data_IF_168861804010
#
_entry.id   IF_168861804010
#
_cell.length_a   1.000
_cell.length_b   1.000
_cell.length_c   1.000
_cell.angle_alpha   90.00
_cell.angle_beta   90.00
_cell.angle_gamma   90.00
#
_symmetry.space_group_name_H-M   'P 1'
#
loop_
_entity.id
_entity.type
_entity.pdbx_description
1 polymer ?
#
# COMPACT_ATOMS: atom_id res chain seq x y z
N UNK A 1 -47.09 -15.29 9.04
CA UNK A 1 -46.28 -14.51 8.51
C UNK A 1 -45.03 -15.51 8.48
N UNK A 2 -44.15 -15.09 6.95
CA UNK A 2 -43.31 -16.10 6.70
C UNK A 2 -41.92 -16.06 7.35
N UNK A 3 -41.41 -16.65 7.88
CA UNK A 3 -39.82 -16.33 8.81
C UNK A 3 -38.76 -16.93 7.79
N UNK A 4 -39.19 -17.66 6.64
CA UNK A 4 -38.42 -18.91 6.05
C UNK A 4 -38.13 -18.32 4.37
N UNK A 5 -36.75 -17.74 5.07
CA UNK A 5 -35.90 -17.32 4.30
C UNK A 5 -34.61 -17.08 4.32
N UNK A 6 -33.81 -17.25 5.47
CA UNK A 6 -32.63 -17.34 5.34
C UNK A 6 -32.27 -18.66 5.29
N UNK A 7 -31.41 -18.79 3.93
CA UNK A 7 -31.17 -20.33 3.42
C UNK A 7 -30.11 -19.78 3.75
N UNK A 8 -29.28 -20.94 4.61
CA UNK A 8 -28.19 -21.06 5.26
C UNK A 8 -27.30 -21.84 3.85
N UNK A 9 -26.36 -20.70 3.73
CA UNK A 9 -25.17 -20.37 2.61
C UNK A 9 -24.25 -21.27 3.61
N UNK A 10 -23.55 -22.65 2.33
CA UNK A 10 -22.23 -23.40 3.28
C UNK A 10 -21.15 -21.95 3.13
N UNK A 11 -20.00 -22.19 4.09
CA UNK A 11 -18.99 -21.59 3.93
C UNK A 11 -18.19 -21.05 2.33
N UNK A 12 -18.08 -22.04 1.44
CA UNK A 12 -17.85 -21.88 0.15
C UNK A 12 -18.90 -21.32 -0.67
N UNK A 13 -20.30 -21.18 -0.80
CA UNK A 13 -21.09 -20.40 -1.25
C UNK A 13 -21.08 -18.99 -0.95
N UNK A 14 -20.85 -18.57 0.37
CA UNK A 14 -20.81 -17.12 0.37
C UNK A 14 -19.46 -16.68 0.13
N UNK A 15 -18.50 -17.29 0.28
CA UNK A 15 -17.05 -17.20 -0.03
C UNK A 15 -17.01 -16.76 -1.58
N UNK A 16 -17.94 -17.37 -2.38
CA UNK A 16 -18.37 -17.45 -3.69
C UNK A 16 -18.74 -16.18 -4.19
N UNK A 17 -20.07 -15.89 -3.17
CA UNK A 17 -20.78 -14.65 -3.54
C UNK A 17 -19.52 -13.47 -3.45
N UNK A 18 -18.92 -13.29 -2.15
CA UNK A 18 -18.10 -12.48 -1.91
C UNK A 18 -17.27 -12.19 -3.11
N UNK A 19 -16.49 -13.28 -3.76
CA UNK A 19 -15.96 -13.14 -4.56
C UNK A 19 -16.41 -12.03 -5.99
N UNK A 20 -17.70 -12.89 -6.36
CA UNK A 20 -18.69 -12.17 -7.44
C UNK A 20 -19.06 -10.82 -7.02
N UNK A 21 -19.13 -10.53 -5.70
CA UNK A 21 -19.79 -8.92 -5.88
C UNK A 21 -17.95 -8.02 -5.89
N UNK A 22 -17.36 -8.37 -5.18
CA UNK A 22 -15.86 -8.01 -5.30
C UNK A 22 -15.47 -7.92 -6.70
N UNK A 23 -15.92 -8.76 -7.19
CA UNK A 23 -15.16 -8.61 -8.93
C UNK A 23 -16.40 -7.68 -9.96
N UNK A 24 -17.11 -7.40 -9.36
CA UNK A 24 -18.06 -6.60 -10.03
C UNK A 24 -18.16 -5.06 -9.64
N UNK A 25 -17.88 -4.84 -8.36
CA UNK A 25 -17.33 -3.42 -7.92
C UNK A 25 -15.76 -3.01 -8.12
N UNK A 26 -14.95 -4.27 -8.54
CA UNK A 26 -13.89 -3.81 -9.46
C UNK A 26 -14.10 -3.64 -10.92
N UNK A 27 -15.10 -4.17 -11.20
CA UNK A 27 -15.01 -3.56 -12.93
C UNK A 27 -16.07 -2.24 -12.69
N UNK A 28 -17.21 -1.88 -12.24
CA UNK A 28 -17.66 -0.81 -11.98
C UNK A 28 -16.51 0.39 -11.56
N UNK A 29 -15.83 0.50 -10.87
CA UNK A 29 -15.07 1.01 -9.87
C UNK A 29 -14.19 1.34 -11.02
N UNK A 30 -13.47 0.80 -12.15
CA UNK A 30 -12.45 0.85 -12.97
C UNK A 30 -13.18 1.30 -14.40
N UNK A 31 -14.12 1.46 -14.95
CA UNK A 31 -15.32 2.47 -15.37
C UNK A 31 -15.07 3.49 -14.86
N UNK A 32 -15.63 3.66 -13.73
CA UNK A 32 -15.92 5.25 -12.79
C UNK A 32 -14.74 5.69 -13.00
N UNK A 33 -13.70 5.07 -12.66
CA UNK A 33 -12.25 5.98 -12.34
C UNK A 33 -11.66 6.58 -13.63
N UNK A 34 -12.19 5.60 -14.49
CA UNK A 34 -11.61 6.42 -16.06
C UNK A 34 -12.32 7.78 -16.41
N UNK A 35 -13.92 7.49 -15.99
CA UNK A 35 -14.85 9.16 -16.04
C UNK A 35 -14.47 9.90 -15.29
N UNK A 36 -13.41 9.80 -13.77
CA UNK A 36 -13.50 10.59 -12.99
C UNK A 36 -12.06 11.14 -13.31
N UNK A 37 -10.94 10.40 -13.59
CA UNK A 37 -10.02 10.61 -14.03
C UNK A 37 -9.59 11.94 -15.36
N UNK A 38 -10.72 12.07 -16.36
CA UNK A 38 -10.85 12.75 -17.30
C UNK A 38 -10.81 14.17 -16.84
N UNK A 39 -12.08 14.74 -15.95
CA UNK A 39 -12.42 15.76 -15.32
C UNK A 39 -11.05 16.52 -14.38
N UNK A 40 -10.49 16.02 -13.69
CA UNK A 40 -9.45 15.80 -12.94
C UNK A 40 -7.78 15.98 -13.73
N UNK A 41 -8.01 15.64 -14.90
CA UNK A 41 -7.09 15.85 -15.38
C UNK A 41 -7.15 17.24 -16.40
N UNK A 42 -8.34 17.56 -16.77
CA UNK A 42 -8.55 19.10 -17.08
C UNK A 42 -8.54 20.19 -16.06
N UNK A 43 -9.17 19.87 -15.10
CA UNK A 43 -8.81 20.76 -13.58
C UNK A 43 -7.64 20.97 -13.67
N UNK A 44 -6.62 19.64 -13.66
CA UNK A 44 -5.43 20.49 -13.69
C UNK A 44 -4.82 20.65 -15.08
N UNK A 45 -4.89 20.55 -15.91
CA UNK A 45 -4.33 21.45 -17.22
C UNK A 45 -5.07 23.24 -17.10
N UNK A 46 -5.99 22.91 -16.70
CA UNK A 46 -6.78 24.43 -17.04
C UNK A 46 -5.84 25.27 -15.54
N UNK A 47 -5.80 24.98 -14.57
CA UNK A 47 -5.08 25.31 -13.38
C UNK A 47 -3.56 25.70 -13.96
N UNK A 48 -2.85 24.95 -14.67
CA UNK A 48 -1.43 25.04 -15.17
C UNK A 48 -1.42 26.22 -16.05
N UNK A 49 -2.63 26.00 -17.22
CA UNK A 49 -2.86 27.99 -17.80
C UNK A 49 -2.94 28.76 -17.25
N UNK A 50 -3.83 28.90 -15.95
CA UNK A 50 -3.99 29.86 -15.38
C UNK A 50 -2.71 30.56 -14.37
N UNK A 51 -1.91 29.31 -14.09
CA UNK A 51 -0.88 29.67 -13.34
C UNK A 51 0.24 30.38 -14.29
N UNK A 52 0.15 29.88 -15.38
CA UNK A 52 1.19 30.84 -16.21
C UNK A 52 0.64 32.30 -16.51
N UNK A 53 -0.45 32.25 -16.91
CA UNK A 53 -1.02 33.35 -17.34
C UNK A 53 -1.12 34.84 -16.16
N UNK A 54 -0.94 33.97 -14.45
CA UNK A 54 -0.77 35.09 -13.30
C UNK A 54 0.83 35.34 -13.36
N UNK A 55 1.55 34.70 -13.67
CA UNK A 55 2.81 34.86 -13.26
C UNK A 55 3.43 35.65 -14.31
N UNK A 56 3.03 35.79 -15.85
CA UNK A 56 3.09 37.58 -16.37
C UNK A 56 2.60 38.47 -15.82
N UNK A 57 1.44 38.26 -15.32
CA UNK A 57 1.55 39.93 -14.35
C UNK A 57 2.22 40.42 -13.41
N UNK A 58 2.51 41.90 -13.44
CA UNK A 58 3.01 42.54 -12.41
C UNK A 58 3.07 41.78 -10.98
N UNK A 59 4.43 41.91 -9.75
CA UNK A 59 4.19 41.00 -8.92
C UNK A 59 3.27 41.96 -7.91
N UNK A 60 1.98 41.54 -7.76
CA UNK A 60 1.32 42.30 -6.61
C UNK A 60 1.00 41.30 -5.36
N UNK A 61 0.33 41.90 -4.41
CA UNK A 61 -0.24 40.79 -3.14
C UNK A 61 -1.39 40.24 -4.01
N UNK A 62 -1.84 40.75 -4.66
CA UNK A 62 -3.29 40.10 -5.44
C UNK A 62 -2.60 38.70 -6.09
N UNK A 63 -1.74 39.03 -6.89
CA UNK A 63 -0.89 37.92 -7.72
C UNK A 63 -0.70 36.73 -6.68
N UNK A 64 0.20 37.08 -5.95
CA UNK A 64 0.67 35.96 -4.66
C UNK A 64 -0.63 35.32 -4.17
N UNK A 65 -1.83 35.57 -3.74
CA UNK A 65 -2.87 35.38 -3.28
C UNK A 65 -3.54 34.23 -4.43
N UNK A 66 -3.51 34.71 -5.66
CA UNK A 66 -4.18 33.63 -6.52
C UNK A 66 -2.96 32.72 -7.10
N UNK A 67 -2.36 32.82 -7.23
CA UNK A 67 -1.16 31.57 -7.31
C UNK A 67 -0.99 31.00 -6.19
N UNK A 68 -0.84 31.26 -4.64
CA UNK A 68 -1.65 30.13 -3.81
C UNK A 68 -2.81 29.38 -4.33
N UNK A 69 -3.62 29.74 -4.46
CA UNK A 69 -5.19 29.46 -4.79
C UNK A 69 -4.84 28.15 -5.43
N UNK A 70 -4.07 28.51 -7.13
CA UNK A 70 -3.76 27.87 -7.97
C UNK A 70 -3.44 26.21 -7.78
N UNK A 71 -2.19 26.83 -6.57
CA UNK A 71 -1.72 25.67 -6.26
C UNK A 71 -2.17 24.87 -5.63
N UNK A 72 -3.31 25.24 -4.32
CA UNK A 72 -3.76 24.71 -3.24
C UNK A 72 -4.88 23.82 -4.36
N UNK A 73 -5.70 24.20 -5.42
CA UNK A 73 -6.60 23.25 -6.31
C UNK A 73 -5.87 22.24 -6.79
N UNK A 74 -4.29 22.55 -7.45
CA UNK A 74 -3.77 21.30 -8.19
C UNK A 74 -3.54 20.45 -7.66
N UNK A 75 -2.64 21.14 -5.71
CA UNK A 75 -2.83 19.78 -4.82
C UNK A 75 -3.91 18.95 -4.72
N UNK A 76 -4.73 19.59 -4.53
CA UNK A 76 -6.18 18.69 -4.27
C UNK A 76 -6.62 17.81 -5.56
N UNK A 77 -6.61 18.43 -6.27
CA UNK A 77 -7.11 17.56 -7.87
C UNK A 77 -5.64 16.13 -7.83
N UNK A 78 -4.34 15.99 -7.94
CA UNK A 78 -3.21 15.50 -7.20
C UNK A 78 -4.02 14.19 -6.24
N UNK A 79 -4.16 14.75 -4.91
CA UNK A 79 -4.47 14.05 -4.21
C UNK A 79 -6.38 13.06 -4.36
N UNK A 80 -6.81 13.80 -5.81
CA UNK A 80 -8.01 13.20 -5.80
C UNK A 80 -7.86 11.70 -6.61
N UNK A 81 -6.81 12.27 -7.54
CA UNK A 81 -6.42 10.91 -8.17
C UNK A 81 -5.22 10.02 -7.74
N UNK A 82 -4.74 9.75 -6.36
CA UNK A 82 -4.28 9.63 -5.92
C UNK A 82 -4.65 8.36 -4.73
N UNK A 83 -6.08 8.99 -4.68
CA UNK A 83 -7.35 8.28 -3.88
C UNK A 83 -7.83 7.27 -5.03
N UNK A 84 -8.33 7.65 -6.03
CA UNK A 84 -8.98 7.07 -6.86
C UNK A 84 -7.97 5.77 -7.52
N UNK A 85 -6.95 6.06 -7.45
CA UNK A 85 -5.88 4.86 -7.72
C UNK A 85 -5.60 3.97 -6.30
N UNK A 86 -5.41 4.19 -5.33
CA UNK A 86 -5.67 3.13 -4.39
C UNK A 86 -6.62 2.90 -4.13
N UNK A 87 -8.18 2.99 -4.39
CA UNK A 87 -9.35 2.51 -4.74
C UNK A 87 -9.65 1.54 -5.52
N UNK A 88 -8.78 1.82 -7.08
CA UNK A 88 -8.52 1.07 -7.83
C UNK A 88 -7.83 -0.53 -7.34
N UNK A 89 -6.44 -0.31 -7.45
CA UNK A 89 -5.72 -1.12 -7.05
C UNK A 89 -6.27 -1.66 -5.54
N UNK A 90 -7.02 -1.27 -4.54
CA UNK A 90 -7.57 -1.99 -3.55
C UNK A 90 -9.00 -3.17 -4.22
N UNK A 91 -9.51 -2.54 -4.74
CA UNK A 91 -10.82 -3.53 -5.62
C UNK A 91 -10.02 -4.49 -6.42
N UNK A 92 -8.57 -4.08 -7.17
CA UNK A 92 -8.13 -5.11 -8.11
C UNK A 92 -7.05 -6.40 -7.72
N UNK A 93 -6.92 -6.47 -6.25
CA UNK A 93 -6.13 -7.07 -5.39
C UNK A 93 -6.54 -8.71 -5.37
N UNK A 94 -7.82 -9.00 -6.40
CA UNK A 94 -8.38 -10.01 -6.21
C UNK A 94 -7.89 -11.14 -7.25
N UNK A 95 -7.80 -10.26 -8.30
CA UNK A 95 -6.56 -11.10 -9.91
C UNK A 95 -5.55 -11.35 -10.11
N UNK A 96 -4.79 -12.08 -9.11
CA UNK A 96 -3.01 -11.79 -9.27
C UNK A 96 -2.97 -13.14 -10.34
N UNK A 97 -1.23 -12.76 -10.87
CA UNK A 97 -0.75 -13.05 -11.75
C UNK A 97 0.36 -14.11 -11.39
N UNK A 98 0.38 -14.85 -10.47
CA UNK A 98 1.37 -15.84 -10.29
C UNK A 98 2.30 -16.24 -10.50
N UNK A 99 3.51 -15.93 -10.91
CA UNK A 99 4.58 -16.81 -11.45
C UNK A 99 5.59 -17.19 -10.28
N UNK A 100 6.12 -18.32 -10.82
CA UNK A 100 7.89 -18.86 -9.58
C UNK A 100 8.32 -17.64 -9.99
N UNK A 101 8.93 -16.97 -8.33
CA UNK A 101 10.12 -16.01 -8.29
C UNK A 101 10.78 -16.09 -6.73
N UNK A 102 11.78 -15.23 -6.91
CA UNK A 102 12.50 -15.79 -5.43
C UNK A 102 12.61 -14.01 -4.85
N UNK A 103 11.78 -14.64 -3.62
CA UNK A 103 11.29 -13.25 -2.88
C UNK A 103 12.57 -12.24 -2.44
N UNK A 104 13.59 -13.00 -2.45
CA UNK A 104 15.17 -11.98 -2.15
C UNK A 104 15.24 -10.82 -3.81
N UNK A 105 15.33 -11.95 -4.75
CA UNK A 105 15.67 -11.05 -5.81
C UNK A 105 14.03 -9.98 -6.01
N UNK A 106 12.83 -10.36 -5.89
CA UNK A 106 12.01 -9.14 -6.14
C UNK A 106 11.95 -8.39 -4.48
N UNK A 107 12.53 -8.86 -3.35
CA UNK A 107 12.62 -7.57 -2.57
C UNK A 107 14.08 -6.28 -2.88
N UNK A 108 14.67 -6.85 -3.42
CA UNK A 108 16.44 -6.16 -3.92
C UNK A 108 15.70 -4.84 -4.94
N UNK A 109 15.36 -5.15 -5.63
CA UNK A 109 14.68 -4.11 -6.62
C UNK A 109 13.79 -3.46 -6.32
N UNK A 110 12.96 -3.69 -5.61
CA UNK A 110 11.91 -2.63 -4.88
C UNK A 110 12.92 -2.49 -3.26
N UNK A 111 13.76 -2.24 -3.15
CA UNK A 111 14.65 -1.93 -1.92
C UNK A 111 15.74 -0.79 -2.89
N UNK A 112 16.30 -1.10 -3.55
CA UNK A 112 17.63 -0.35 -4.65
C UNK A 112 16.02 0.62 -5.14
N UNK A 113 15.16 0.09 -5.39
CA UNK A 113 13.96 1.35 -6.12
C UNK A 113 14.04 2.85 -4.76
N UNK A 114 13.52 2.48 -3.29
CA UNK A 114 12.79 3.01 -2.36
C UNK A 114 14.72 3.53 -1.90
N UNK A 115 15.84 2.51 -2.20
CA UNK A 115 16.85 3.94 -1.31
C UNK A 115 17.02 5.19 -1.38
N UNK A 116 16.72 6.06 -2.52
CA UNK A 116 17.14 7.27 -2.77
C UNK A 116 15.87 8.18 -2.10
N UNK A 117 14.76 7.65 -1.72
CA UNK A 117 14.15 8.42 -0.45
C UNK A 117 14.10 8.10 0.80
N UNK A 118 14.56 7.00 1.21
CA UNK A 118 15.13 6.80 2.69
C UNK A 118 16.37 7.57 2.63
N UNK A 119 17.35 7.57 1.84
CA UNK A 119 18.38 8.45 2.26
C UNK A 119 18.28 9.62 2.31
N UNK A 120 17.26 10.04 1.56
CA UNK A 120 17.02 11.81 1.71
C UNK A 120 16.08 12.42 2.90
N UNK A 121 15.55 10.78 3.61
CA UNK A 121 15.27 10.94 4.74
C UNK A 121 15.52 10.89 5.89
N UNK A 122 16.82 10.65 5.53
CA UNK A 122 18.04 9.86 6.64
C UNK A 122 17.50 9.01 7.47
N UNK A 123 17.15 7.69 6.62
CA UNK A 123 16.59 6.70 6.86
C UNK A 123 17.64 5.36 6.59
N UNK A 124 18.42 4.78 7.36
CA UNK A 124 19.09 3.64 7.27
C UNK A 124 18.21 2.16 6.58
N UNK A 125 18.43 1.76 5.69
CA UNK A 125 17.84 0.07 5.06
C UNK A 125 18.40 -0.67 5.55
N UNK A 126 18.65 -1.65 6.51
CA UNK A 126 19.19 -3.17 6.44
C UNK A 126 18.35 -4.22 5.85
N UNK A 127 19.53 -4.57 5.33
CA UNK A 127 19.05 -6.18 4.72
C UNK A 127 19.39 -7.34 5.52
N UNK A 128 19.02 -8.47 5.71
CA UNK A 128 19.37 -9.55 6.14
C UNK A 128 18.32 -10.39 4.93
N UNK A 129 19.18 -11.22 4.14
CA UNK A 129 18.57 -12.40 3.48
C UNK A 129 19.01 -13.55 3.42
N UNK A 130 18.39 -14.66 3.98
CA UNK A 130 18.40 -16.26 3.81
C UNK A 130 18.48 -16.95 2.45
N UNK A 131 19.86 -17.40 2.52
CA UNK A 131 20.48 -18.06 1.36
C UNK A 131 19.27 -19.33 0.69
N UNK A 132 18.77 -19.54 1.63
CA UNK A 132 18.07 -21.05 1.49
C UNK A 132 16.34 -20.82 1.49
N UNK A 133 15.89 -19.70 0.92
CA UNK A 133 14.34 -19.81 0.42
C UNK A 133 14.07 -20.47 -0.64
N UNK A 134 12.80 -21.53 -0.34
CA UNK A 134 12.39 -22.11 -1.74
C UNK A 134 11.59 -21.02 -2.45
N UNK A 135 11.36 -21.24 -3.77
CA UNK A 135 10.83 -20.21 -4.60
C UNK A 135 9.30 -20.19 -4.33
N UNK A 136 8.74 -19.28 -4.94
CA UNK A 136 7.66 -18.07 -4.56
C UNK A 136 6.45 -18.37 -5.87
N UNK A 137 5.32 -18.73 -5.32
CA UNK A 137 4.10 -17.57 -6.48
C UNK A 137 4.05 -16.41 -5.67
N UNK A 138 4.62 -15.28 -7.05
CA UNK A 138 4.30 -13.93 -6.62
C UNK A 138 3.97 -13.18 -8.20
N UNK A 139 2.76 -12.49 -7.82
CA UNK A 139 2.41 -11.43 -9.19
C UNK A 139 3.56 -10.32 -8.12
N UNK A 140 4.62 -9.95 -9.69
CA UNK A 140 5.26 -9.10 -9.09
C UNK A 140 4.98 -7.86 -8.75
N UNK A 141 4.23 -7.26 -9.78
CA UNK A 141 3.67 -5.69 -9.45
C UNK A 141 2.48 -5.97 -8.47
N UNK A 142 1.84 -6.46 -7.97
CA UNK A 142 0.92 -6.51 -6.77
C UNK A 142 2.07 -6.89 -5.41
N UNK A 143 3.26 -7.97 -5.55
CA UNK A 143 4.13 -7.52 -4.23
C UNK A 143 4.75 -6.40 -4.53
N UNK A 144 5.31 -5.95 -5.29
CA UNK A 144 5.84 -4.60 -5.19
C UNK A 144 5.75 -3.91 -4.84
N UNK A 145 4.05 -3.41 -4.70
CA UNK A 145 3.29 -2.43 -4.05
C UNK A 145 2.67 -2.66 -2.74
N UNK A 146 2.75 -3.86 -2.45
CA UNK A 146 2.53 -4.32 -1.28
C UNK A 146 4.13 -4.20 0.02
N UNK A 147 5.27 -4.06 -1.06
CA UNK A 147 6.30 -4.17 0.07
C UNK A 147 6.56 -2.57 0.24
N UNK A 148 6.47 -1.62 -1.19
CA UNK A 148 6.32 -0.47 -1.22
C UNK A 148 5.60 0.55 -0.15
N UNK A 149 4.16 0.37 0.29
CA UNK A 149 3.53 0.26 1.01
C UNK A 149 3.86 0.64 1.96
N UNK A 150 4.24 -0.22 2.70
CA UNK A 150 5.36 -1.35 4.10
C UNK A 150 6.26 -0.21 4.29
N UNK A 151 6.87 -0.20 3.42
CA UNK A 151 8.20 0.78 3.49
C UNK A 151 7.79 2.46 3.83
N UNK A 152 6.79 2.56 2.72
CA UNK A 152 6.58 4.06 2.68
C UNK A 152 5.63 4.46 3.98
N UNK A 153 5.20 3.18 4.56
CA UNK A 153 4.30 3.34 6.51
C UNK A 153 5.77 3.75 7.40
N UNK A 154 6.67 2.68 6.58
CA UNK A 154 7.64 2.86 8.03
C UNK A 154 8.29 4.21 7.53
N UNK A 155 8.73 4.67 6.68
CA UNK A 155 9.33 5.95 6.51
C UNK A 155 9.07 7.12 7.09
N UNK A 156 7.38 6.99 6.89
CA UNK A 156 6.48 8.14 7.01
C UNK A 156 6.50 7.68 9.09
N UNK A 157 6.43 6.95 9.70
CA UNK A 157 6.10 6.68 11.23
C UNK A 157 8.02 7.33 11.56
N UNK A 158 8.88 6.73 10.98
CA UNK A 158 10.03 7.04 11.07
C UNK A 158 10.04 9.06 11.55
N UNK A 159 9.94 9.88 10.15
CA UNK A 159 9.69 11.18 10.13
C UNK A 159 8.97 11.97 11.04
N UNK A 160 7.81 11.19 11.36
CA UNK A 160 6.77 11.39 12.55
C UNK A 160 7.49 11.32 14.13
N UNK A 161 8.43 10.73 14.31
CA UNK A 161 9.06 10.30 15.70
C UNK A 161 10.28 11.71 16.02
N UNK A 162 9.72 12.86 16.62
CA UNK A 162 10.60 14.12 17.27
C UNK A 162 11.56 14.04 17.20
N UNK A 163 12.21 12.79 17.94
CA UNK A 163 13.91 12.59 18.43
C UNK A 163 14.99 11.57 17.46
N UNK A 164 14.17 11.43 16.23
CA UNK A 164 15.05 10.41 16.02
C UNK A 164 16.42 11.22 15.13
N UNK A 165 17.50 11.19 15.58
CA UNK A 165 19.18 11.52 15.41
C UNK A 165 18.96 10.41 13.72
N UNK A 166 19.16 9.14 13.65
CA UNK A 166 18.39 9.01 12.29
C UNK A 166 17.81 7.52 12.47
N UNK A 167 16.96 7.11 11.62
CA UNK A 167 15.93 6.37 11.49
C UNK A 167 16.66 4.93 11.10
N UNK A 168 15.98 3.87 11.40
CA UNK A 168 15.79 2.60 10.74
C UNK A 168 15.04 1.84 9.58
N UNK A 169 15.36 0.99 8.75
CA UNK A 169 14.21 0.30 8.73
C UNK A 169 14.98 -1.27 7.87
N UNK A 170 14.44 -1.98 8.65
CA UNK A 170 15.08 -3.66 8.64
C UNK A 170 14.19 -4.61 8.03
N UNK A 171 15.22 -5.18 6.57
CA UNK A 171 13.84 -6.18 6.03
C UNK A 171 15.34 -7.19 5.72
N UNK A 172 14.42 -8.45 6.15
CA UNK A 172 14.80 -9.75 6.84
C UNK A 172 13.77 -10.69 5.88
N UNK A 173 14.74 -12.25 5.61
CA UNK A 173 14.00 -12.80 4.89
C UNK A 173 14.17 -14.59 5.87
N UNK A 174 13.61 -15.02 6.16
CA UNK A 174 13.74 -16.48 6.99
C UNK A 174 12.97 -17.70 6.65
N UNK A 175 13.14 -18.44 6.42
CA UNK A 175 12.55 -19.91 6.73
C UNK A 175 11.97 -20.04 7.69
N UNK A 176 10.70 -20.62 7.45
CA UNK A 176 9.67 -20.58 8.60
C UNK A 176 8.45 -21.92 8.19
N UNK A 177 8.72 -23.27 9.22
CA UNK A 177 8.64 -24.55 7.89
C UNK A 177 9.05 -24.98 6.78
N UNK A 178 7.61 -24.80 6.11
CA UNK A 178 7.25 -25.27 4.85
C UNK A 178 6.91 -23.82 4.10
N UNK A 179 6.73 -22.37 4.99
CA UNK A 179 6.71 -21.16 4.87
C UNK A 179 8.32 -19.95 4.47
N UNK A 180 7.93 -19.09 3.70
CA UNK A 180 9.28 -17.91 3.74
C UNK A 180 8.17 -17.01 4.70
N UNK A 181 8.89 -16.61 5.88
CA UNK A 181 8.68 -15.15 6.08
C UNK A 181 9.78 -13.51 5.55
N UNK A 182 8.53 -12.88 5.21
CA UNK A 182 9.81 -11.45 5.33
C UNK A 182 9.22 -10.74 6.38
N UNK A 183 9.95 -10.29 6.96
CA UNK A 183 9.84 -9.63 8.06
C UNK A 183 10.51 -7.87 7.74
N UNK A 184 9.81 -6.64 8.05
CA UNK A 184 9.68 -5.84 7.52
C UNK A 184 9.52 -4.49 9.28
N UNK A 185 10.64 -4.26 9.60
CA UNK A 185 10.69 -3.47 10.64
C UNK A 185 10.87 -2.01 10.80
N UNK A 186 10.35 -0.96 11.09
CA UNK A 186 11.13 0.30 11.24
C UNK A 186 10.80 1.00 12.87
N UNK A 187 12.08 1.62 13.19
CA UNK A 187 12.11 2.22 14.19
C UNK A 187 11.34 3.72 14.70
N UNK A 188 10.24 3.52 13.85
CA UNK A 188 9.34 4.55 14.06
C UNK A 188 8.56 4.85 15.51
N UNK A 189 7.43 5.47 15.26
CA UNK A 189 6.87 5.92 16.49
C UNK A 189 5.85 4.56 17.15
N UNK A 190 5.61 3.55 16.53
CA UNK A 190 4.75 2.97 16.72
C UNK A 190 3.30 3.12 17.06
N UNK A 191 2.24 1.93 17.05
CA UNK A 191 1.14 2.25 17.34
C UNK A 191 0.71 1.52 18.94
N UNK A 192 -0.37 2.37 18.75
CA UNK A 192 -1.57 1.78 20.19
C UNK A 192 -2.06 0.70 19.94
N UNK A 193 -2.22 -0.20 20.74
CA UNK A 193 -3.32 -1.22 20.85
C UNK A 193 -4.57 -0.69 19.82
N UNK A 194 -5.07 0.31 20.17
CA UNK A 194 -6.80 1.05 19.75
C UNK A 194 -6.45 1.04 17.99
N UNK A 195 -5.07 1.48 17.69
CA UNK A 195 -4.84 1.31 16.21
C UNK A 195 -4.67 0.47 15.78
N UNK A 196 -3.57 -0.86 16.41
CA UNK A 196 -3.73 -2.04 15.57
C UNK A 196 -4.92 -2.85 15.38
N UNK A 197 -5.75 -2.49 16.75
CA UNK A 197 -7.15 -3.45 16.46
C UNK A 197 -7.82 -2.42 14.71
N UNK A 198 -7.24 -1.17 13.92
CA UNK A 198 -8.12 -0.86 13.34
C UNK A 198 -7.54 -0.72 11.85
N UNK A 199 -6.13 -0.74 12.32
CA UNK A 199 -5.11 -0.34 11.08
C UNK A 199 -5.28 -1.30 9.51
N UNK A 200 -6.21 -2.36 9.10
CA UNK A 200 -6.84 -3.09 8.40
C UNK A 200 -8.13 -2.74 8.01
N UNK A 201 -8.81 -1.88 8.62
CA UNK A 201 -10.08 -1.44 8.31
C UNK A 201 -10.14 -0.19 7.00
N UNK A 202 -10.78 -0.50 6.18
CA UNK A 202 -10.37 0.29 5.06
C UNK A 202 -10.54 2.04 5.60
N UNK A 203 -10.45 2.76 4.87
CA UNK A 203 -10.84 4.17 5.18
C UNK A 203 -9.98 4.46 6.45
N UNK A 204 -9.41 3.66 7.05
CA UNK A 204 -9.01 3.96 8.83
C UNK A 204 -7.52 4.50 8.80
N UNK A 205 -7.44 5.91 9.17
CA UNK A 205 -5.85 6.33 9.27
C UNK A 205 -5.43 7.43 10.23
N UNK A 206 -4.43 7.37 10.58
CA UNK A 206 -4.15 7.98 11.97
C UNK A 206 -3.44 9.21 11.08
N UNK A 207 -3.06 9.49 9.89
CA UNK A 207 -2.14 10.70 9.34
C UNK A 207 -3.32 11.31 8.73
N UNK A 208 -3.16 12.87 8.74
CA UNK A 208 -3.29 13.99 7.48
C UNK A 208 -3.14 13.45 6.59
N UNK A 209 -4.26 13.81 6.05
CA UNK A 209 -4.40 13.13 4.19
C UNK A 209 -3.88 11.82 4.15
N UNK A 210 -4.18 10.90 4.99
CA UNK A 210 -3.99 9.32 4.50
C UNK A 210 -5.30 8.72 3.60
N UNK A 211 -5.51 7.87 3.16
CA UNK A 211 -6.10 7.36 2.72
C UNK A 211 -7.39 6.33 3.37
N UNK A 212 -6.24 5.59 3.97
CA UNK A 212 -6.78 4.47 4.71
C UNK A 212 -6.38 3.24 4.13
N UNK A 213 -6.43 3.23 2.70
CA UNK A 213 -6.57 1.96 2.18
C UNK A 213 -5.19 0.84 1.59
N UNK A 214 -3.57 1.81 1.73
CA UNK A 214 -3.02 1.32 2.14
C UNK A 214 -2.56 0.12 2.69
N UNK A 215 -2.71 -0.37 4.18
CA UNK A 215 -2.54 -1.28 4.68
C UNK A 215 -3.96 -2.36 4.62
N UNK A 216 -4.94 -2.22 4.22
CA UNK A 216 -6.17 -2.44 3.83
C UNK A 216 -5.69 -3.90 2.31
N UNK A 217 -4.89 -2.81 1.53
CA UNK A 217 -4.40 -3.13 0.12
C UNK A 217 -3.51 -4.36 0.08
N UNK A 218 -2.33 -4.18 1.30
CA UNK A 218 -1.38 -5.52 1.51
C UNK A 218 -1.78 -6.13 2.24
N UNK A 219 -2.70 -6.27 3.23
CA UNK A 219 -3.57 -7.41 3.63
C UNK A 219 -3.98 -8.62 2.66
N UNK A 220 -4.64 -8.02 1.57
CA UNK A 220 -5.49 -8.41 0.56
C UNK A 220 -4.30 -9.23 -0.57
N UNK A 221 -3.44 -8.32 -0.70
CA UNK A 221 -2.28 -9.16 -1.92
C UNK A 221 -1.64 -10.00 -1.04
N UNK A 222 -1.60 -9.89 0.34
CA UNK A 222 -0.96 -10.94 0.58
C UNK A 222 -1.78 -12.30 0.89
N UNK A 223 -3.00 -12.10 1.05
CA UNK A 223 -4.24 -13.04 1.52
C UNK A 223 -4.21 -13.81 -0.26
N UNK A 224 -4.59 -13.15 -1.21
CA UNK A 224 -4.98 -13.28 -2.68
C UNK A 224 -3.04 -13.88 -3.07
N UNK A 225 -1.71 -14.02 -2.50
CA UNK A 225 -0.97 -15.04 -2.60
C UNK A 225 -1.02 -16.37 -1.77
N UNK A 226 -1.98 -16.55 -1.00
CA UNK A 226 -2.03 -17.44 0.01
C UNK A 226 -1.20 -17.73 1.13
N UNK A 227 -1.09 -16.51 1.55
CA UNK A 227 -0.24 -15.93 2.49
C UNK A 227 -0.44 -15.52 4.16
N UNK A 228 0.24 -15.28 4.85
CA UNK A 228 -1.08 -14.32 5.78
C UNK A 228 0.47 -12.86 6.10
N UNK A 229 -0.42 -12.00 7.18
CA UNK A 229 0.18 -10.38 7.76
C UNK A 229 0.32 -10.98 8.80
N UNK A 230 1.50 -10.89 10.15
CA UNK A 230 1.13 -10.23 11.12
C UNK A 230 1.62 -9.21 11.48
N UNK A 231 1.43 -8.45 12.80
CA UNK A 231 2.01 -6.80 12.94
C UNK A 231 2.39 -7.23 14.50
N UNK A 232 3.44 -6.69 15.30
CA UNK A 232 3.48 -6.24 16.16
C UNK A 232 4.05 -4.73 16.86
N UNK A 233 4.23 -4.08 16.99
CA UNK A 233 4.60 -2.52 17.30
C UNK A 233 4.12 -2.16 18.92
N UNK A 234 4.84 -1.13 19.24
CA UNK A 234 4.85 -0.99 20.89
C UNK A 234 5.23 0.61 20.26
N UNK A 235 4.27 1.46 21.50
CA UNK A 235 4.49 3.23 21.15
C UNK A 235 6.19 3.55 21.67
N UNK A 236 6.83 4.13 20.84
CA UNK A 236 8.22 4.90 20.46
C UNK A 236 9.26 3.42 20.64
N UNK A 237 8.32 2.36 19.98
CA UNK A 237 9.92 1.11 19.36
C UNK A 237 10.07 0.69 17.63
N UNK A 238 8.50 1.18 17.78
CA UNK A 238 8.40 0.54 15.82
C UNK A 238 7.19 -0.17 15.67
N UNK A 239 7.21 -0.65 14.57
CA UNK A 239 6.64 -1.57 13.67
C UNK A 239 7.21 -2.55 12.80
N UNK A 240 7.05 -3.92 13.97
CA UNK A 240 7.36 -4.87 12.74
C UNK A 240 5.88 -5.62 11.79
N UNK A 241 6.40 -5.94 11.07
CA UNK A 241 5.50 -6.29 9.94
C UNK A 241 6.03 -7.98 9.50
N UNK A 242 5.35 -8.90 9.36
CA UNK A 242 5.68 -9.85 9.15
C UNK A 242 5.02 -10.79 8.49
N UNK A 243 5.10 -11.00 6.81
CA UNK A 243 4.63 -11.74 6.00
C UNK A 243 5.24 -13.08 5.47
N UNK A 244 4.17 -13.98 5.72
CA UNK A 244 4.19 -15.25 5.58
C UNK A 244 3.68 -15.79 4.52
N UNK A 245 4.40 -16.64 3.32
CA UNK A 245 4.00 -17.16 2.18
C UNK A 245 4.01 -18.45 1.99
N UNK A 246 3.50 -19.28 1.75
CA UNK A 246 3.30 -20.62 1.70
C UNK A 246 4.49 -21.21 0.51
N UNK A 247 5.15 -22.51 0.94
CA UNK A 247 6.23 -23.05 -0.02
C UNK A 247 5.45 -23.68 -1.54
N UNK A 248 5.97 -23.53 -2.60
CA UNK A 248 5.85 -24.23 -3.85
C UNK A 248 6.59 -25.54 -3.16
N UNK A 249 5.32 -26.52 -3.32
CA UNK A 249 6.19 -27.84 -3.28
C UNK A 249 6.99 -28.37 -3.79
N UNK A 250 8.74 -28.58 -3.98
CA UNK A 250 9.31 -29.10 -4.61
C UNK A 250 8.91 -30.20 -5.02
N UNK A 251 8.75 -30.57 -6.66
CA UNK A 251 8.73 -31.95 -7.12
C UNK A 251 9.75 -32.48 -7.12
N UNK A 252 9.83 -33.48 -6.15
CA UNK A 252 11.17 -34.28 -6.02
C UNK A 252 10.91 -35.11 -7.52
N UNK A 253 11.88 -35.16 -8.12
CA UNK A 253 12.61 -35.28 -9.48
C UNK A 253 12.69 -37.08 -8.62
N UNK A 254 12.05 -38.32 -9.35
CA UNK A 254 11.93 -39.76 -8.83
C UNK A 254 12.27 -39.65 -9.93
#
# INVERSE_FOLDING_TARGET
MDDSNMKDFTPNELNRRLEEQYTEIARLAGGLAHEVKNPLSTIRLNMGLLEEDVEELEETPQQKRVLKRIETVKRETLRLEDLLNEFLNFTRAHNLELNAADANTELKEIIEFFRPQATEANVAIREYYSSDLPTRRIDKRSFDRAILNLLLNGLQAIKGKEDAEQGEILVRTRPCGSEVAIDLIDSGGGMSDETLQKIFEPFFSTKVGGTGLGLPTVRKVIEGHGGRIAIQSEIGRGTQFTLTFPAIPRISDK
#
